data_IF_419719309683
#
_entry.id   IF_419719309683
#
_cell.length_a   1.000
_cell.length_b   1.000
_cell.length_c   1.000
_cell.angle_alpha   90.00
_cell.angle_beta   90.00
_cell.angle_gamma   90.00
#
_symmetry.space_group_name_H-M   'P 1'
#
loop_
_entity.id
_entity.type
_entity.pdbx_description
1 polymer ?
#
# COMPACT_ATOMS: atom_id res chain seq x y z
N UNK A 1 -19.95 25.76 -0.49
CA UNK A 1 -20.05 25.08 1.02
C UNK A 1 -20.12 23.84 0.79
N UNK A 2 -21.51 23.31 0.47
CA UNK A 2 -21.75 22.41 -0.27
C UNK A 2 -21.02 21.21 -0.93
N UNK A 3 -19.99 22.06 -1.62
CA UNK A 3 -19.49 20.68 -2.47
C UNK A 3 -17.81 20.47 -1.73
N UNK A 4 -17.63 21.14 -0.73
CA UNK A 4 -16.43 20.87 -0.08
C UNK A 4 -16.99 19.16 1.21
N UNK A 5 -17.78 19.77 1.76
CA UNK A 5 -18.51 18.83 2.29
C UNK A 5 -18.47 17.14 1.45
N UNK A 6 -19.25 17.54 0.57
CA UNK A 6 -19.35 16.30 -0.44
C UNK A 6 -18.38 15.70 -0.78
N UNK A 7 -17.36 16.23 -1.14
CA UNK A 7 -16.10 15.91 -1.23
C UNK A 7 -15.10 15.51 -0.25
N UNK A 8 -15.16 16.00 0.88
CA UNK A 8 -14.98 15.21 1.93
C UNK A 8 -15.67 13.32 2.75
N UNK A 9 -17.24 13.71 2.32
CA UNK A 9 -17.91 12.44 2.53
C UNK A 9 -17.68 11.18 1.42
N UNK A 10 -17.58 11.80 0.12
CA UNK A 10 -16.97 10.74 -0.62
C UNK A 10 -15.33 10.33 -0.81
N UNK A 11 -14.64 11.11 0.07
CA UNK A 11 -13.15 10.59 -0.18
C UNK A 11 -12.89 9.84 0.95
N UNK A 12 -13.88 9.73 2.52
CA UNK A 12 -14.31 8.62 3.45
C UNK A 12 -14.93 8.08 3.05
N UNK A 13 -15.94 7.53 2.00
CA UNK A 13 -16.26 6.44 1.93
C UNK A 13 -15.77 5.61 0.69
N UNK A 14 -14.66 6.10 -0.31
CA UNK A 14 -13.77 5.45 -1.16
C UNK A 14 -12.41 4.74 -0.14
N UNK A 15 -12.39 5.80 1.09
CA UNK A 15 -11.07 5.11 2.07
C UNK A 15 -11.60 3.82 2.77
N UNK A 16 -13.33 3.99 3.19
CA UNK A 16 -13.40 2.74 3.56
C UNK A 16 -13.68 1.47 3.24
N UNK A 17 -14.72 1.80 2.06
CA UNK A 17 -13.85 0.21 1.18
C UNK A 17 -12.78 0.07 0.80
N UNK A 18 -11.36 0.89 0.42
CA UNK A 18 -10.29 0.06 0.86
C UNK A 18 -9.91 0.14 1.80
N UNK A 19 -10.39 -0.09 3.00
CA UNK A 19 -10.09 -0.46 4.24
C UNK A 19 -10.78 -1.87 4.51
N UNK A 20 -11.92 -1.99 3.93
CA UNK A 20 -12.76 -3.65 4.04
C UNK A 20 -12.05 -4.30 3.54
N UNK A 21 -11.63 -4.21 2.04
CA UNK A 21 -10.87 -4.79 1.12
C UNK A 21 -9.34 -5.22 1.29
N UNK A 22 -8.67 -4.20 2.32
CA UNK A 22 -7.70 -5.00 2.96
C UNK A 22 -7.37 -5.80 3.66
N UNK A 23 -8.58 -5.17 4.46
CA UNK A 23 -8.84 -6.20 5.87
C UNK A 23 -9.00 -7.92 5.64
N UNK A 24 -9.89 -7.85 4.55
CA UNK A 24 -10.25 -9.70 4.35
C UNK A 24 -8.92 -10.09 3.51
N UNK A 25 -8.19 -9.15 2.42
CA UNK A 25 -7.37 -9.46 1.82
C UNK A 25 -5.81 -10.61 2.95
N UNK A 26 -5.98 -9.42 4.12
CA UNK A 26 -4.87 -9.49 4.79
C UNK A 26 -5.06 -10.42 6.06
N UNK A 27 -6.72 -10.78 6.28
CA UNK A 27 -7.03 -11.50 7.54
C UNK A 27 -6.11 -13.13 7.57
N UNK A 28 -5.87 -13.44 8.65
CA UNK A 28 -5.79 -14.75 8.89
C UNK A 28 -3.82 -14.95 8.89
N UNK A 29 -3.17 -13.77 8.34
CA UNK A 29 -1.92 -13.65 7.79
C UNK A 29 -0.35 -13.12 8.63
N UNK A 30 0.59 -13.95 8.79
CA UNK A 30 1.59 -12.07 9.09
C UNK A 30 2.27 -11.26 8.15
N UNK A 31 1.37 -10.33 8.85
CA UNK A 31 1.13 -8.75 8.24
C UNK A 31 2.33 -7.92 8.77
N UNK A 32 3.32 -7.49 7.84
CA UNK A 32 4.48 -6.48 8.05
C UNK A 32 3.49 -5.31 7.49
N UNK A 33 3.37 -4.09 8.38
CA UNK A 33 3.14 -2.94 7.33
C UNK A 33 4.13 -1.74 7.87
N UNK A 34 4.58 -0.81 6.57
CA UNK A 34 4.76 0.16 6.96
C UNK A 34 3.70 1.74 6.72
N UNK A 35 3.86 1.97 7.72
CA UNK A 35 3.55 3.57 7.87
C UNK A 35 3.76 4.57 7.23
N UNK A 36 3.49 5.06 6.37
CA UNK A 36 3.94 6.46 5.87
C UNK A 36 3.31 7.74 6.68
N UNK A 37 4.30 9.22 6.57
CA UNK A 37 4.00 9.91 7.62
C UNK A 37 2.61 10.47 7.80
N UNK A 38 1.16 10.05 6.91
CA UNK A 38 0.19 10.61 7.19
C UNK A 38 -0.80 9.16 7.31
N UNK A 39 -0.61 8.88 8.31
CA UNK A 39 -1.60 7.07 7.77
C UNK A 39 -2.63 7.51 8.94
N UNK A 40 -3.81 6.72 9.00
CA UNK A 40 -4.76 6.82 9.08
C UNK A 40 -4.72 5.44 10.08
N UNK A 41 -5.63 5.09 11.23
CA UNK A 41 -5.50 4.08 11.99
C UNK A 41 -6.10 2.94 11.44
N UNK A 42 -5.86 2.13 10.58
CA UNK A 42 -6.55 1.04 9.86
C UNK A 42 -6.35 -0.14 11.23
N UNK A 43 -7.64 -0.50 11.19
CA UNK A 43 -7.99 -1.40 12.04
C UNK A 43 -7.66 -2.92 12.07
N UNK A 44 -7.45 -3.09 10.93
CA UNK A 44 -6.70 -3.92 10.45
C UNK A 44 -5.79 -4.64 11.36
N UNK A 45 -5.52 -5.38 12.52
CA UNK A 45 -4.21 -6.54 13.14
C UNK A 45 -3.31 -6.30 12.17
N UNK A 46 -1.43 -6.26 12.43
CA UNK A 46 -1.06 -6.59 12.17
C UNK A 46 0.38 -6.96 12.77
N UNK A 47 0.79 -8.24 12.17
CA UNK A 47 2.02 -8.52 13.31
C UNK A 47 2.89 -7.74 13.78
N UNK A 48 3.28 -6.91 12.55
CA UNK A 48 4.09 -6.13 13.02
C UNK A 48 3.94 -4.37 12.24
N UNK A 49 4.32 -3.57 12.88
CA UNK A 49 4.11 -2.07 12.63
C UNK A 49 5.45 -1.36 12.51
N UNK A 50 5.75 -0.77 11.38
CA UNK A 50 7.28 0.30 11.75
C UNK A 50 7.37 1.03 10.57
N UNK A 51 8.11 1.82 11.12
CA UNK A 51 8.32 3.35 10.04
C UNK A 51 8.96 2.60 8.68
N UNK A 52 9.08 3.69 7.56
CA UNK A 52 10.48 3.11 6.52
C UNK A 52 11.18 3.33 7.00
N UNK A 53 11.87 4.58 7.98
CA UNK A 53 13.23 4.46 8.16
C UNK A 53 13.67 3.10 9.27
N UNK A 54 12.65 2.41 9.61
CA UNK A 54 13.16 0.97 10.36
C UNK A 54 12.93 -0.07 9.91
N UNK A 55 12.64 0.01 8.57
CA UNK A 55 12.35 -0.93 7.67
C UNK A 55 14.00 -1.85 7.20
N UNK A 56 14.71 -1.44 7.50
CA UNK A 56 16.28 -1.96 7.54
C UNK A 56 16.15 -2.95 8.40
N UNK A 57 15.78 -2.59 10.03
CA UNK A 57 15.85 -3.17 11.54
C UNK A 57 15.04 -4.58 11.29
N UNK A 58 14.42 -4.79 10.37
CA UNK A 58 13.15 -5.70 10.58
C UNK A 58 13.96 -6.91 9.90
N UNK A 59 14.51 -8.31 11.18
CA UNK A 59 14.61 -9.39 10.20
C UNK A 59 13.63 -10.69 10.03
N UNK A 60 12.88 -9.95 10.36
CA UNK A 60 11.71 -11.21 10.07
C UNK A 60 11.49 -11.33 8.69
N UNK A 61 10.67 -12.35 8.15
CA UNK A 61 9.91 -12.45 7.22
C UNK A 61 8.15 -12.55 7.35
N UNK A 62 7.61 -12.08 6.41
CA UNK A 62 6.37 -11.86 6.81
C UNK A 62 5.76 -12.53 5.64
N UNK A 63 4.10 -12.93 6.21
CA UNK A 63 3.42 -13.86 4.52
C UNK A 63 2.54 -12.43 3.59
N UNK A 64 2.31 -10.93 3.93
CA UNK A 64 2.26 -10.37 3.88
C UNK A 64 2.79 -8.99 4.14
N UNK A 65 2.42 -7.82 3.41
CA UNK A 65 3.12 -6.42 3.35
C UNK A 65 1.53 -5.59 3.42
N UNK A 66 1.12 -4.57 3.97
CA UNK A 66 0.49 -3.58 3.50
C UNK A 66 1.13 -2.14 4.30
N UNK A 67 1.50 -1.32 2.95
CA UNK A 67 2.10 0.07 3.11
C UNK A 67 0.92 0.92 2.20
N UNK A 68 1.28 1.78 3.08
CA UNK A 68 -0.30 2.95 3.16
C UNK A 68 0.68 4.04 3.01
N UNK A 69 0.42 5.27 1.66
CA UNK A 69 0.81 6.44 1.61
C UNK A 69 2.57 6.34 1.85
N UNK A 70 3.22 5.76 1.30
CA UNK A 70 4.75 5.14 1.53
C UNK A 70 5.29 5.56 0.32
N UNK A 71 4.36 6.29 -0.74
CA UNK A 71 5.14 6.22 -2.44
C UNK A 71 5.68 7.90 -2.55
N UNK A 72 4.27 8.23 -2.01
CA UNK A 72 3.41 9.76 -2.65
C UNK A 72 4.68 10.53 -2.35
N UNK A 73 5.63 10.89 -1.53
CA UNK A 73 6.72 12.02 -1.25
C UNK A 73 7.82 11.35 -1.87
N UNK A 74 7.87 10.19 -2.55
CA UNK A 74 9.13 9.43 -2.94
C UNK A 74 9.78 9.70 -4.29
N UNK A 75 11.36 9.57 -4.82
CA UNK A 75 11.83 10.03 -5.76
C UNK A 75 11.31 8.83 -6.77
N UNK A 76 11.84 8.29 -7.84
CA UNK A 76 11.45 7.47 -8.82
C UNK A 76 12.32 6.17 -7.55
N UNK A 77 13.55 6.76 -7.89
CA UNK A 77 14.82 6.24 -7.08
C UNK A 77 14.63 5.49 -5.75
N UNK A 78 14.05 6.35 -4.86
CA UNK A 78 13.58 6.33 -3.28
C UNK A 78 12.32 5.37 -3.45
N UNK A 79 11.53 5.41 -4.59
CA UNK A 79 10.79 4.49 -4.89
C UNK A 79 10.55 3.00 -4.92
N UNK A 80 11.98 2.72 -6.13
CA UNK A 80 12.54 1.60 -5.92
C UNK A 80 13.15 0.64 -5.14
N UNK A 81 13.95 2.03 -4.07
CA UNK A 81 14.40 1.31 -2.99
C UNK A 81 13.59 0.86 -1.90
N UNK A 82 12.76 2.02 -1.37
CA UNK A 82 11.92 0.90 -0.91
C UNK A 82 10.83 -0.03 -1.25
N UNK A 83 10.49 -0.02 -2.29
CA UNK A 83 9.76 -0.91 -2.64
C UNK A 83 11.07 -2.55 -2.58
N UNK A 84 11.97 -2.60 -3.23
CA UNK A 84 13.41 -3.32 -2.70
C UNK A 84 13.08 -3.78 -1.72
N UNK A 85 13.78 -3.04 -0.67
CA UNK A 85 14.06 -3.18 0.66
C UNK A 85 12.71 -3.86 1.19
N UNK A 86 11.40 -3.29 1.08
CA UNK A 86 10.29 -4.02 1.65
C UNK A 86 10.20 -5.22 1.40
N UNK A 87 9.79 -6.12 -0.02
CA UNK A 87 9.80 -7.22 -0.66
C UNK A 87 10.60 -8.36 0.11
N UNK A 88 11.99 -7.91 0.40
CA UNK A 88 13.11 -8.65 1.02
C UNK A 88 12.71 -8.92 2.25
N UNK A 89 11.64 -8.42 3.12
CA UNK A 89 10.92 -8.95 4.04
C UNK A 89 10.02 -9.50 4.14
N UNK A 90 9.13 -10.05 3.01
CA UNK A 90 8.44 -11.02 2.47
C UNK A 90 8.62 -12.23 2.34
N UNK A 91 7.96 -13.31 2.40
CA UNK A 91 7.94 -14.46 1.68
C UNK A 91 7.54 -14.27 0.25
N UNK A 92 8.02 -15.14 -0.55
CA UNK A 92 7.68 -15.67 -2.00
C UNK A 92 6.17 -15.72 -1.76
N UNK A 93 5.41 -15.68 -2.85
CA UNK A 93 3.94 -15.84 -2.54
C UNK A 93 3.43 -14.89 -1.60
N UNK A 94 3.95 -14.02 -0.71
CA UNK A 94 3.15 -13.51 0.32
C UNK A 94 2.48 -12.02 -0.42
N UNK A 95 1.45 -11.78 0.33
CA UNK A 95 0.05 -11.15 -0.20
C UNK A 95 0.36 -10.07 -0.54
N UNK A 96 0.61 -9.15 -0.85
CA UNK A 96 1.74 -7.54 -1.14
C UNK A 96 0.05 -7.19 -1.56
N UNK A 97 -0.14 -6.24 -0.41
CA UNK A 97 -1.21 -4.67 -0.73
C UNK A 97 -0.67 -3.43 -0.42
N UNK A 98 -0.83 -2.30 -1.55
CA UNK A 98 -0.36 -1.27 -1.64
C UNK A 98 -1.50 0.15 -1.44
N UNK A 99 -1.43 1.20 -0.74
CA UNK A 99 -2.63 2.18 -1.81
C UNK A 99 -1.93 3.78 -1.32
N UNK A 100 -2.20 4.44 -2.07
CA UNK A 100 -1.45 5.77 -1.88
C UNK A 100 -2.28 6.61 -2.72
N UNK A 101 -2.00 8.29 -2.33
CA UNK A 101 -2.81 9.35 -3.26
C UNK A 101 -2.36 9.72 -4.45
N UNK A 102 -3.53 9.43 -5.38
CA UNK A 102 -3.11 9.59 -6.68
C UNK A 102 -2.29 11.06 -7.23
N UNK A 103 -2.04 11.99 -6.44
CA UNK A 103 -1.62 13.00 -7.31
C UNK A 103 -0.17 13.32 -7.06
N UNK A 104 0.62 11.82 -5.84
CA UNK A 104 1.62 11.89 -6.00
C UNK A 104 2.73 10.96 -6.44
N UNK A 105 2.82 11.61 -7.48
CA UNK A 105 3.63 10.61 -8.61
C UNK A 105 3.40 8.98 -9.20
N UNK A 106 1.93 8.45 -9.20
CA UNK A 106 1.71 7.61 -9.88
C UNK A 106 0.10 8.16 -9.97
N UNK A 107 -0.47 8.15 -11.44
CA UNK A 107 -1.59 8.92 -11.75
C UNK A 107 -2.31 8.31 -12.38
N UNK A 108 -2.11 7.38 -13.17
CA UNK A 108 -2.89 6.18 -14.21
C UNK A 108 -2.80 4.99 -13.72
N UNK A 109 -3.37 3.91 -14.46
CA UNK A 109 -3.26 2.54 -13.60
C UNK A 109 -2.54 1.84 -14.59
N UNK A 110 -2.11 2.35 -15.76
CA UNK A 110 -0.51 1.83 -17.11
C UNK A 110 0.47 1.97 -15.77
N UNK A 111 0.83 3.18 -15.35
CA UNK A 111 2.19 3.51 -14.57
C UNK A 111 2.16 2.82 -13.39
N UNK A 112 1.42 2.57 -12.91
CA UNK A 112 0.95 1.74 -11.59
C UNK A 112 1.22 0.25 -11.95
N UNK A 113 0.41 -0.32 -12.94
CA UNK A 113 0.39 -1.58 -13.97
C UNK A 113 2.46 -1.92 -14.24
N UNK A 114 3.09 -0.68 -14.58
CA UNK A 114 4.34 -1.05 -15.15
C UNK A 114 5.19 -0.77 -13.63
N UNK A 115 5.05 -0.11 -12.81
CA UNK A 115 5.39 0.17 -11.60
C UNK A 115 5.10 -1.62 -10.86
N UNK A 116 4.45 -2.08 -10.70
CA UNK A 116 3.94 -3.44 -10.00
C UNK A 116 4.01 -4.47 -10.64
N UNK A 117 4.29 -4.73 -12.03
CA UNK A 117 4.37 -5.60 -12.56
C UNK A 117 5.63 -6.28 -12.68
N UNK A 118 6.69 -6.18 -12.60
CA UNK A 118 7.90 -6.81 -12.08
C UNK A 118 7.88 -7.66 -10.80
N UNK A 119 7.57 -7.05 -10.01
CA UNK A 119 7.59 -7.33 -8.54
C UNK A 119 6.60 -8.41 -8.03
N UNK A 120 5.59 -8.97 -8.96
CA UNK A 120 4.93 -9.98 -8.49
C UNK A 120 3.83 -10.85 -9.62
N UNK A 121 2.75 -11.54 -9.48
CA UNK A 121 2.08 -12.55 -10.13
C UNK A 121 0.74 -11.81 -9.52
N UNK A 122 -0.52 -12.12 -10.54
CA UNK A 122 -2.06 -11.89 -9.63
C UNK A 122 -1.85 -10.31 -9.40
N UNK A 123 -1.20 -8.93 -10.28
CA UNK A 123 -2.02 -7.89 -10.45
C UNK A 123 -3.35 -7.27 -10.48
N UNK A 124 -3.56 -6.68 -9.03
CA UNK A 124 -4.66 -6.34 -9.46
C UNK A 124 -4.54 -4.49 -8.82
N UNK A 125 -4.56 -3.87 -10.15
CA UNK A 125 -4.35 -2.49 -10.27
C UNK A 125 -6.23 -1.64 -10.09
N UNK A 126 -6.63 -0.63 -9.09
CA UNK A 126 -7.92 0.11 -8.86
C UNK A 126 -7.14 1.45 -8.89
N UNK A 127 -8.02 2.40 -9.86
CA UNK A 127 -7.70 3.62 -9.48
C UNK A 127 -8.80 4.04 -8.91
N UNK A 128 -9.02 5.03 -8.16
CA UNK A 128 -10.08 5.40 -7.85
C UNK A 128 -9.94 7.07 -7.96
N UNK A 129 -10.78 7.79 -7.28
CA UNK A 129 -10.90 9.31 -7.41
C UNK A 129 -9.81 9.95 -6.54
N UNK A 130 -9.64 9.57 -5.14
CA UNK A 130 -8.55 10.05 -4.37
C UNK A 130 -7.17 9.55 -4.05
N UNK A 131 -7.51 7.87 -4.50
CA UNK A 131 -6.49 6.97 -3.98
C UNK A 131 -6.39 6.07 -4.88
N UNK A 132 -5.28 5.44 -5.04
CA UNK A 132 -4.94 3.75 -6.04
C UNK A 132 -4.64 2.81 -4.58
N UNK A 133 -4.50 1.76 -5.43
CA UNK A 133 -4.20 0.76 -4.47
C UNK A 133 -4.06 -0.55 -5.48
N UNK A 134 -3.29 -0.98 -5.18
CA UNK A 134 -2.53 -2.67 -5.62
C UNK A 134 -2.52 -3.31 -4.99
N UNK A 135 -3.10 -4.74 -5.24
CA UNK A 135 -2.48 -6.31 -4.67
C UNK A 135 -2.40 -6.84 -5.78
N UNK A 136 -1.25 -8.03 -5.09
CA UNK A 136 -0.41 -8.88 -5.87
C UNK A 136 0.10 -9.71 -4.75
N UNK A 137 0.62 -10.56 -5.55
CA UNK A 137 1.59 -11.76 -5.14
C UNK A 137 2.84 -11.38 -5.34
N UNK A 138 3.62 -11.53 -3.90
CA UNK A 138 5.37 -11.03 -4.18
C UNK A 138 6.10 -12.44 -5.29
N UNK A 139 6.83 -12.00 -5.96
CA UNK A 139 7.53 -13.16 -6.61
C UNK A 139 8.55 -13.70 -5.82
#
# INVERSE_FOLDING_TARGET
MAGWQDNLEKRRAEWKKLEYAMTDTLAGRRVLRVAGPRSPRLTTPVSKAVRQEELSAVAETFDAGLACFCLGELTPEQRAQFLHNWHARLASGATVVMADRRSEGCTTPVELYDLFAPLGTALDVQVGRTFWWVRYERR
#
